data_IF_425989895100
#
_entry.id   IF_425989895100
#
_cell.length_a   1.000
_cell.length_b   1.000
_cell.length_c   1.000
_cell.angle_alpha   90.00
_cell.angle_beta   90.00
_cell.angle_gamma   90.00
#
_symmetry.space_group_name_H-M   'P 1'
#
loop_
_entity.id
_entity.type
_entity.pdbx_description
1 polymer ?
#
# COMPACT_ATOMS: atom_id res chain seq x y z
N UNK A 1 24.47 34.50 -1.25
CA UNK A 1 23.38 33.83 -0.45
C UNK A 1 22.98 32.54 -1.63
N UNK A 2 22.96 31.21 -1.26
CA UNK A 2 22.80 29.94 -2.36
C UNK A 2 21.36 29.86 -2.27
N UNK A 3 20.56 29.37 -3.14
CA UNK A 3 19.74 28.06 -3.09
C UNK A 3 19.29 27.90 -5.09
N UNK A 4 19.52 26.92 -5.12
CA UNK A 4 19.57 26.41 -6.73
C UNK A 4 18.30 25.13 -5.94
N UNK A 5 16.78 24.78 -6.37
CA UNK A 5 16.57 24.19 -6.36
C UNK A 5 16.36 23.57 -7.85
N UNK A 6 16.42 22.07 -7.53
CA UNK A 6 16.54 21.75 -8.73
C UNK A 6 16.15 20.26 -8.97
N UNK A 7 14.70 20.04 -8.89
CA UNK A 7 13.95 18.98 -8.78
C UNK A 7 13.79 18.41 -10.29
N UNK A 8 15.42 17.11 -10.72
CA UNK A 8 14.59 16.85 -12.10
C UNK A 8 15.35 15.69 -12.09
N UNK A 9 14.34 14.58 -11.93
CA UNK A 9 14.74 12.90 -12.25
C UNK A 9 13.69 12.47 -13.45
N UNK A 10 14.22 12.43 -14.21
CA UNK A 10 13.68 12.08 -15.78
C UNK A 10 14.27 10.46 -15.88
N UNK A 11 13.78 9.52 -16.10
CA UNK A 11 14.69 8.08 -16.03
C UNK A 11 15.21 7.71 -17.24
N UNK A 12 15.75 6.31 -17.29
CA UNK A 12 16.42 6.11 -18.46
C UNK A 12 17.84 6.27 -18.59
N UNK A 13 18.77 4.72 -18.38
CA UNK A 13 19.10 4.03 -19.45
C UNK A 13 20.74 4.81 -19.96
N UNK A 14 21.82 4.06 -19.65
CA UNK A 14 22.93 2.54 -19.51
C UNK A 14 24.21 3.33 -19.28
N UNK A 15 24.73 2.03 -19.25
CA UNK A 15 26.59 2.05 -19.69
C UNK A 15 27.27 2.32 -17.96
N UNK A 16 27.93 0.68 -17.94
CA UNK A 16 29.00 1.04 -17.81
C UNK A 16 29.95 1.95 -16.64
N UNK A 17 29.98 1.94 -15.81
CA UNK A 17 31.44 2.19 -14.90
C UNK A 17 31.73 0.67 -13.86
N UNK A 18 32.72 0.35 -14.13
CA UNK A 18 33.63 -0.87 -13.04
C UNK A 18 33.78 -0.09 -11.56
N UNK A 19 32.80 0.06 -10.98
CA UNK A 19 32.81 0.85 -9.18
C UNK A 19 32.24 -0.46 -8.63
N UNK A 20 32.89 -0.85 -7.62
CA UNK A 20 32.35 -1.96 -6.51
C UNK A 20 31.23 -0.84 -5.80
N UNK A 21 29.60 -0.92 -6.67
CA UNK A 21 28.55 -0.67 -5.85
C UNK A 21 28.63 -1.31 -4.32
N UNK A 22 29.13 -0.44 -3.23
CA UNK A 22 28.50 -1.97 -2.22
C UNK A 22 27.32 -2.08 -2.03
N UNK A 23 27.26 -3.37 -1.56
CA UNK A 23 25.94 -4.38 -1.72
C UNK A 23 25.54 -3.86 -1.04
N UNK A 24 23.93 -3.09 -1.47
CA UNK A 24 23.09 -2.33 -0.21
C UNK A 24 22.68 -3.49 -0.17
N UNK A 25 22.10 -3.67 1.03
CA UNK A 25 21.29 -5.41 1.91
C UNK A 25 20.05 -4.71 1.75
N UNK A 26 19.17 -5.83 0.95
CA UNK A 26 17.93 -5.08 1.09
C UNK A 26 17.27 -4.68 2.64
N UNK A 27 16.81 -3.52 3.19
CA UNK A 27 16.26 -3.59 4.24
C UNK A 27 15.54 -4.56 4.92
N UNK A 28 15.07 -4.71 6.16
CA UNK A 28 13.89 -5.95 6.13
C UNK A 28 12.42 -5.15 6.05
N UNK A 29 11.98 -6.24 5.15
CA UNK A 29 9.99 -5.43 4.76
C UNK A 29 9.69 -4.83 6.54
N UNK A 30 9.12 -3.98 6.17
CA UNK A 30 8.19 -3.69 7.90
C UNK A 30 7.28 -4.58 7.83
N UNK A 31 7.12 -4.64 9.43
CA UNK A 31 5.84 -5.78 9.63
C UNK A 31 4.74 -5.74 8.67
N UNK A 32 4.00 -6.23 8.36
CA UNK A 32 2.34 -6.21 7.74
C UNK A 32 1.71 -4.71 8.47
N UNK A 33 1.55 -4.93 10.16
CA UNK A 33 1.00 -4.12 10.86
C UNK A 33 0.95 -2.37 10.63
N UNK A 34 2.52 -2.02 10.42
CA UNK A 34 2.72 -0.65 9.75
C UNK A 34 2.40 -0.52 8.44
N UNK A 35 2.72 -1.34 7.98
CA UNK A 35 2.18 -1.43 6.38
C UNK A 35 0.79 -0.82 6.26
N UNK A 36 -0.50 -1.83 6.83
CA UNK A 36 -1.37 -1.71 6.70
C UNK A 36 -2.14 -0.12 7.77
N UNK A 37 -1.55 -0.13 8.70
CA UNK A 37 -1.66 1.75 8.75
C UNK A 37 -1.14 2.39 8.35
N UNK A 38 -0.03 2.31 7.91
CA UNK A 38 0.66 3.32 6.52
C UNK A 38 -0.64 3.89 5.74
N UNK A 39 -0.86 2.78 4.93
CA UNK A 39 -2.02 2.62 4.13
C UNK A 39 -3.21 3.26 4.65
N UNK A 40 -4.05 2.71 5.76
CA UNK A 40 -4.95 3.40 6.02
C UNK A 40 -5.07 5.17 6.04
N UNK A 41 -3.73 5.00 6.81
CA UNK A 41 -3.98 6.73 7.10
C UNK A 41 -3.66 7.42 5.67
N UNK A 42 -2.76 7.49 5.06
CA UNK A 42 -3.00 7.71 3.93
C UNK A 42 -4.25 7.78 2.97
N UNK A 43 -5.10 6.89 2.96
CA UNK A 43 -6.27 6.57 2.26
C UNK A 43 -6.93 7.32 3.24
N UNK A 44 -7.44 7.58 4.37
CA UNK A 44 -8.01 8.38 5.41
C UNK A 44 -7.96 9.49 5.04
N UNK A 45 -6.38 10.13 4.63
CA UNK A 45 -6.43 11.67 4.72
C UNK A 45 -6.53 12.23 2.99
N UNK A 46 -6.64 11.18 1.74
CA UNK A 46 -7.16 11.48 0.84
C UNK A 46 -8.84 11.35 0.74
N UNK A 47 -9.62 10.08 1.21
CA UNK A 47 -11.30 10.84 1.81
C UNK A 47 -11.55 12.05 2.29
N UNK A 48 -11.26 12.49 3.26
CA UNK A 48 -11.08 13.67 3.95
C UNK A 48 -10.46 14.64 3.32
N UNK A 49 -9.61 14.66 2.34
CA UNK A 49 -8.72 16.43 1.51
C UNK A 49 -9.99 16.14 0.36
N UNK A 50 -10.79 15.10 -0.29
CA UNK A 50 -11.23 14.63 -1.04
C UNK A 50 -12.40 16.04 -1.45
N UNK A 51 -11.99 16.94 -2.90
CA UNK A 51 -12.83 17.85 -3.26
C UNK A 51 -14.07 18.02 -3.91
N UNK A 52 -14.67 16.30 -4.31
CA UNK A 52 -15.56 15.98 -4.86
C UNK A 52 -16.60 15.63 -3.81
N UNK A 53 -17.78 16.15 -3.80
CA UNK A 53 -18.65 15.99 -2.71
C UNK A 53 -19.59 14.74 -2.99
N UNK A 54 -19.60 14.63 -4.27
CA UNK A 54 -19.92 13.06 -4.74
C UNK A 54 -19.05 11.94 -4.49
N UNK A 55 -18.06 11.84 -4.69
CA UNK A 55 -16.81 11.09 -4.48
C UNK A 55 -16.56 10.53 -2.94
N UNK A 56 -16.75 12.19 -2.12
CA UNK A 56 -17.08 11.44 -0.67
C UNK A 56 -18.30 10.40 -0.36
N UNK A 57 -19.23 11.15 -0.39
CA UNK A 57 -20.23 10.31 -0.66
C UNK A 57 -20.22 8.70 -0.74
N UNK A 58 -19.79 8.75 -2.16
CA UNK A 58 -19.48 7.33 -2.48
C UNK A 58 -18.51 6.46 -1.05
N UNK A 59 -17.76 7.55 -0.75
CA UNK A 59 -17.00 6.69 -0.05
C UNK A 59 -17.50 5.95 1.81
N UNK A 60 -18.64 7.22 2.20
CA UNK A 60 -19.29 7.10 3.30
C UNK A 60 -19.87 6.04 3.17
N UNK A 61 -20.54 5.42 2.18
CA UNK A 61 -21.26 4.66 2.12
C UNK A 61 -20.94 3.15 1.81
N UNK A 62 -19.65 3.45 1.03
CA UNK A 62 -18.52 2.01 0.91
C UNK A 62 -18.33 1.73 1.74
N UNK A 63 -17.89 2.68 3.00
CA UNK A 63 -17.11 2.50 4.92
C UNK A 63 -18.04 2.37 5.24
N UNK A 64 -19.11 2.44 5.16
CA UNK A 64 -20.13 2.24 6.10
C UNK A 64 -20.22 3.36 7.12
N UNK A 65 -20.30 4.56 6.96
CA UNK A 65 -19.36 5.41 8.14
C UNK A 65 -20.48 6.73 7.74
N UNK A 66 -20.54 7.24 8.76
CA UNK A 66 -21.21 8.99 9.00
C UNK A 66 -20.05 10.09 8.59
N UNK A 67 -19.64 9.96 9.84
CA UNK A 67 -18.28 10.81 8.78
C UNK A 67 -16.72 10.17 8.49
N UNK A 68 -16.16 10.64 7.55
CA UNK A 68 -15.15 10.15 7.23
C UNK A 68 -13.88 10.70 7.79
N UNK A 69 -13.69 11.59 8.53
CA UNK A 69 -12.72 12.20 9.92
C UNK A 69 -12.87 11.09 11.15
N UNK A 70 -14.37 10.47 11.33
CA UNK A 70 -14.74 9.71 12.70
C UNK A 70 -14.92 8.20 12.10
N UNK A 71 -14.06 7.71 11.75
CA UNK A 71 -13.98 5.69 11.40
C UNK A 71 -13.79 5.54 10.24
N UNK A 72 -13.19 6.49 9.33
CA UNK A 72 -12.73 5.94 7.79
C UNK A 72 -11.35 4.93 8.28
N UNK A 73 -10.74 5.40 8.99
CA UNK A 73 -9.32 4.81 9.17
C UNK A 73 -9.93 3.11 9.77
N UNK A 74 -10.64 3.30 10.58
CA UNK A 74 -10.95 1.95 11.36
C UNK A 74 -11.80 0.82 10.02
N UNK A 75 -12.42 1.50 9.70
CA UNK A 75 -12.90 0.49 8.24
C UNK A 75 -12.08 0.02 7.46
N UNK A 76 -11.25 1.26 6.74
CA UNK A 76 -10.17 0.79 5.34
C UNK A 76 -9.29 -0.57 6.54
N UNK A 77 -9.09 -0.40 8.08
CA UNK A 77 -7.75 -1.10 8.58
C UNK A 77 -8.57 -2.50 8.69
N UNK A 78 -9.96 -2.75 8.93
CA UNK A 78 -10.73 -3.82 8.59
C UNK A 78 -10.90 -4.37 7.44
N UNK A 79 -10.58 -3.61 6.42
CA UNK A 79 -11.25 -4.06 4.89
C UNK A 79 -9.60 -4.75 4.59
N UNK A 80 -8.74 -4.16 4.88
CA UNK A 80 -7.26 -4.40 4.83
C UNK A 80 -6.76 -5.72 4.92
N UNK A 81 -7.23 -6.19 6.62
CA UNK A 81 -7.23 -7.25 7.27
C UNK A 81 -7.55 -8.49 6.81
N UNK A 82 -9.09 -7.94 6.21
CA UNK A 82 -9.98 -9.00 5.52
C UNK A 82 -9.56 -9.98 3.76
N UNK A 83 -8.87 -8.49 3.40
CA UNK A 83 -8.35 -8.88 2.53
C UNK A 83 -6.89 -10.02 2.47
N UNK A 84 -6.21 -9.61 3.48
CA UNK A 84 -5.23 -9.92 3.71
C UNK A 84 -5.29 -11.81 3.78
N UNK A 85 -5.83 -11.82 4.91
CA UNK A 85 -6.58 -13.05 5.40
C UNK A 85 -7.27 -13.92 3.99
N UNK A 86 -8.09 -12.86 3.20
CA UNK A 86 -8.54 -14.13 1.89
C UNK A 86 -7.45 -14.14 1.19
N UNK A 87 -6.31 -13.68 0.49
CA UNK A 87 -5.23 -13.85 -0.13
C UNK A 87 -4.69 -15.02 0.73
N UNK A 88 -4.26 -15.01 1.85
CA UNK A 88 -3.35 -16.12 2.59
C UNK A 88 -4.66 -17.46 2.55
N UNK A 89 -5.96 -17.49 2.54
CA UNK A 89 -6.55 -18.65 2.26
C UNK A 89 -6.66 -18.76 0.87
N UNK A 90 -6.37 -18.16 0.10
CA UNK A 90 -6.50 -18.51 -1.51
C UNK A 90 -5.15 -19.27 -2.06
N UNK A 91 -3.84 -18.72 -1.45
CA UNK A 91 -2.77 -19.20 -1.41
C UNK A 91 -2.38 -20.53 -0.78
N UNK A 92 -2.96 -21.32 0.72
CA UNK A 92 -3.49 -22.23 0.76
C UNK A 92 -4.39 -23.24 0.12
N UNK A 93 -4.80 -23.01 -0.79
CA UNK A 93 -5.75 -23.81 -1.25
C UNK A 93 -5.11 -24.02 -2.56
N UNK A 94 -4.17 -22.62 -3.65
CA UNK A 94 -3.50 -23.68 -4.40
C UNK A 94 -2.26 -24.46 -4.17
N UNK A 95 -1.47 -24.02 -2.74
CA UNK A 95 -0.79 -25.24 -2.36
C UNK A 95 -1.28 -26.65 -2.16
N UNK A 96 -2.21 -26.69 -1.49
CA UNK A 96 -3.11 -28.00 -1.01
C UNK A 96 -3.44 -28.72 -2.62
N UNK A 97 -3.91 -27.91 -3.64
CA UNK A 97 -4.64 -28.75 -5.15
C UNK A 97 -3.18 -29.03 -5.83
N UNK A 98 -1.75 -28.34 -5.52
CA UNK A 98 -0.65 -29.14 -6.03
C UNK A 98 -0.25 -30.12 -5.59
N UNK A 99 -0.26 -30.59 -4.26
CA UNK A 99 0.34 -31.55 -3.15
C UNK A 99 -0.53 -32.44 -4.09
N UNK A 100 -1.31 -32.44 -4.69
CA UNK A 100 -2.71 -33.80 -4.82
C UNK A 100 -2.21 -34.39 -6.27
N UNK A 101 -1.76 -33.54 -7.21
CA UNK A 101 -1.43 -34.18 -8.41
C UNK A 101 0.31 -34.60 -8.14
N UNK A 102 0.46 -34.99 -7.30
CA UNK A 102 1.91 -35.12 -7.13
C UNK A 102 2.08 -36.62 -6.70
N UNK A 103 0.90 -37.47 -6.49
CA UNK A 103 0.98 -38.85 -5.66
C UNK A 103 0.00 -39.46 -6.44
#
# INVERSE_FOLDING_TARGET
MAEKHQDKQQGQESESASGSRPRRRPLPMPPDDMIRNTIARSLTQIVVNMQSAELQQKCRELLQVEDLTQGAHIRILAALEKIDEQREREANKAKRRKSKDHN
#
